data_IF_084205445798
#
_entry.id   IF_084205445798
#
_cell.length_a   1.000
_cell.length_b   1.000
_cell.length_c   1.000
_cell.angle_alpha   90.00
_cell.angle_beta   90.00
_cell.angle_gamma   90.00
#
_symmetry.space_group_name_H-M   'P 1'
#
loop_
_entity.id
_entity.type
_entity.pdbx_description
1 polymer ?
#
# COMPACT_ATOMS: atom_id res chain seq x y z
N UNK A 1 1.36 -7.16 -5.04
CA UNK A 1 1.60 -5.96 -5.97
C UNK A 1 3.45 -5.51 -5.42
N UNK A 2 4.39 -5.95 -6.09
CA UNK A 2 5.71 -5.89 -5.29
C UNK A 2 5.72 -5.24 -6.80
N UNK A 3 6.83 -3.90 -6.39
CA UNK A 3 7.79 -3.23 -6.78
C UNK A 3 9.00 -2.62 -6.31
N UNK A 4 10.12 -2.03 -6.55
CA UNK A 4 10.58 -0.85 -6.81
C UNK A 4 9.79 0.51 -6.67
N UNK A 5 9.86 1.23 -5.32
CA UNK A 5 9.27 2.62 -5.24
C UNK A 5 9.08 3.10 -6.85
N UNK A 6 8.07 4.32 -7.44
CA UNK A 6 8.27 4.59 -8.35
C UNK A 6 7.97 4.24 -9.99
N UNK A 7 7.75 2.49 -10.11
CA UNK A 7 8.06 1.69 -11.18
C UNK A 7 6.63 1.57 -11.76
N UNK A 8 5.11 2.59 -11.49
CA UNK A 8 3.73 2.29 -12.00
C UNK A 8 3.35 1.23 -10.99
N UNK A 9 3.54 1.34 -9.46
CA UNK A 9 2.38 0.56 -8.35
C UNK A 9 1.17 0.59 -8.79
N UNK A 10 0.52 1.84 -8.60
CA UNK A 10 -0.54 2.69 -8.63
C UNK A 10 -1.32 2.00 -9.78
N UNK A 11 -0.60 1.78 -11.12
CA UNK A 11 -1.69 2.08 -12.08
C UNK A 11 -1.73 0.28 -12.05
N UNK A 12 -0.38 -0.71 -11.50
CA UNK A 12 -1.37 -2.14 -11.21
C UNK A 12 -2.13 -2.51 -10.80
N UNK A 13 -2.14 -1.73 -9.22
CA UNK A 13 -2.98 -1.89 -8.25
C UNK A 13 -4.37 -1.55 -8.56
N UNK A 14 -4.55 -0.66 -9.67
CA UNK A 14 -6.01 -0.18 -10.15
C UNK A 14 -6.50 -1.25 -10.94
N UNK A 15 -5.78 -1.41 -12.23
CA UNK A 15 -5.90 -2.62 -13.31
C UNK A 15 -6.42 -4.34 -12.32
N UNK A 16 -5.24 -4.55 -11.58
CA UNK A 16 -5.88 -5.60 -10.63
C UNK A 16 -6.61 -5.87 -9.81
N UNK A 17 -7.34 -4.74 -9.68
CA UNK A 17 -8.29 -4.50 -8.29
C UNK A 17 -9.35 -4.66 -8.97
N UNK A 18 -9.88 -4.13 -10.01
CA UNK A 18 -10.89 -3.51 -11.10
C UNK A 18 -10.96 -5.35 -11.90
N UNK A 19 -9.92 -5.93 -12.44
CA UNK A 19 -10.16 -7.48 -13.02
C UNK A 19 -10.49 -8.36 -11.87
N UNK A 20 -9.98 -8.05 -10.58
CA UNK A 20 -10.22 -8.91 -9.71
C UNK A 20 -12.11 -8.78 -8.94
N UNK A 21 -12.50 -7.26 -9.00
CA UNK A 21 -13.60 -7.14 -8.87
C UNK A 21 -14.51 -6.78 -10.14
N UNK A 22 -14.76 -7.80 -11.08
CA UNK A 22 -15.12 -7.82 -12.37
C UNK A 22 -16.16 -6.77 -12.74
N UNK A 23 -14.82 -5.29 -12.66
CA UNK A 23 -15.00 -4.22 -13.28
C UNK A 23 -15.48 -3.39 -12.83
N UNK A 24 -15.73 -3.19 -11.61
CA UNK A 24 -16.76 -2.47 -10.68
C UNK A 24 -15.87 -0.82 -10.42
N UNK A 25 -16.26 -0.27 -11.47
CA UNK A 25 -15.81 1.65 -11.71
C UNK A 25 -16.46 1.91 -10.60
N UNK A 26 -17.92 1.45 -10.04
CA UNK A 26 -18.39 2.68 -8.64
C UNK A 26 -18.02 2.34 -7.55
N UNK A 27 -17.33 1.10 -7.41
CA UNK A 27 -17.08 0.90 -6.17
C UNK A 27 -15.40 1.14 -6.22
N UNK A 28 -14.95 0.93 -7.01
CA UNK A 28 -13.38 1.83 -7.13
C UNK A 28 -13.17 3.04 -6.93
N UNK A 29 -14.15 3.70 -7.16
CA UNK A 29 -14.53 5.14 -7.26
C UNK A 29 -14.79 5.80 -6.13
N UNK A 30 -15.02 4.95 -5.01
CA UNK A 30 -15.86 5.41 -3.78
C UNK A 30 -15.19 4.83 -2.98
N UNK A 31 -14.32 4.03 -3.05
CA UNK A 31 -13.27 3.39 -2.23
C UNK A 31 -12.08 3.59 -2.56
N UNK A 32 -10.83 4.52 -1.06
CA UNK A 32 -9.67 4.97 -1.78
C UNK A 32 -8.89 3.61 -1.91
N UNK A 33 -7.92 3.61 -2.30
CA UNK A 33 -6.44 2.70 -3.61
C UNK A 33 -6.28 2.00 -2.03
N UNK A 34 -5.82 2.97 -0.97
CA UNK A 34 -4.84 2.16 0.04
C UNK A 34 -5.90 1.73 1.30
N UNK A 35 -7.59 1.81 1.13
CA UNK A 35 -8.48 0.85 1.60
C UNK A 35 -8.01 -0.19 0.68
N UNK A 36 -8.06 -0.71 -0.30
CA UNK A 36 -8.59 -1.47 -1.33
C UNK A 36 -6.62 -2.40 -1.16
N UNK A 37 -5.45 -1.45 -1.26
CA UNK A 37 -4.33 -2.49 -0.79
C UNK A 37 -3.70 -2.04 -0.45
N UNK A 38 -4.23 -2.24 1.33
CA UNK A 38 -3.31 -1.69 2.21
C UNK A 38 -1.26 -2.38 2.06
N UNK A 39 -0.81 -1.35 2.51
CA UNK A 39 0.46 -1.64 2.23
C UNK A 39 1.34 -2.30 3.14
N UNK A 40 1.78 -2.67 3.22
CA UNK A 40 2.40 -4.07 3.90
C UNK A 40 3.38 -3.72 5.16
N UNK A 41 4.38 -2.41 4.81
CA UNK A 41 5.36 -2.26 5.61
C UNK A 41 5.49 -0.58 5.63
N UNK A 42 4.16 0.14 5.40
CA UNK A 42 4.17 1.45 5.77
C UNK A 42 4.34 1.78 6.98
N UNK A 43 3.77 1.17 7.98
CA UNK A 43 4.04 1.68 9.36
C UNK A 43 5.48 1.68 10.20
N UNK A 44 6.26 1.15 9.35
CA UNK A 44 7.46 1.24 9.56
C UNK A 44 8.35 2.42 9.31
N UNK A 45 7.51 3.37 8.31
CA UNK A 45 7.89 5.04 8.25
C UNK A 45 7.46 6.32 9.08
N UNK A 46 6.59 4.96 10.11
CA UNK A 46 5.60 5.68 10.93
C UNK A 46 6.20 5.87 12.74
N UNK A 47 7.02 6.82 13.10
CA UNK A 47 7.21 6.83 14.24
C UNK A 47 6.04 7.49 14.85
N UNK A 48 5.99 7.25 16.55
CA UNK A 48 4.97 8.01 17.53
C UNK A 48 5.74 9.72 17.62
N UNK A 49 7.10 10.16 17.43
CA UNK A 49 7.67 11.30 16.96
C UNK A 49 6.78 11.65 15.91
N UNK A 50 7.10 11.54 14.54
CA UNK A 50 6.76 11.83 13.42
C UNK A 50 5.06 11.75 13.56
N UNK A 51 4.64 10.90 14.20
CA UNK A 51 3.16 11.18 14.41
C UNK A 51 2.45 12.79 14.90
N UNK A 52 3.20 12.94 16.10
CA UNK A 52 2.74 14.14 16.62
C UNK A 52 2.95 15.35 16.34
N UNK A 53 4.11 14.86 15.10
CA UNK A 53 4.71 16.62 14.50
C UNK A 53 4.21 16.42 13.44
N UNK A 54 3.10 15.84 12.43
CA UNK A 54 2.41 16.17 11.75
C UNK A 54 1.16 15.95 12.07
N UNK A 55 0.17 15.56 13.59
CA UNK A 55 -0.69 15.99 13.82
C UNK A 55 -1.04 17.64 13.97
N UNK A 56 0.51 17.68 15.19
CA UNK A 56 0.68 19.31 15.63
C UNK A 56 0.55 20.48 14.34
N UNK A 57 1.43 19.76 13.05
CA UNK A 57 1.21 20.70 11.93
C UNK A 57 -0.15 20.75 10.87
N UNK A 58 -1.18 19.82 11.62
CA UNK A 58 -2.24 20.06 10.80
C UNK A 58 -3.63 20.60 11.84
N UNK A 59 -3.19 21.28 12.56
CA UNK A 59 -3.97 22.04 13.72
C UNK A 59 -5.02 20.90 14.77
N UNK A 60 -4.55 19.84 14.83
CA UNK A 60 -4.73 18.55 15.48
C UNK A 60 -6.19 18.33 15.20
N UNK A 61 -6.82 17.78 14.15
CA UNK A 61 -7.46 17.76 13.30
C UNK A 61 -8.04 16.13 13.66
N UNK A 62 -8.96 15.83 14.25
CA UNK A 62 -9.51 14.34 14.47
C UNK A 62 -9.15 13.75 13.30
N UNK A 63 -9.56 14.10 12.01
CA UNK A 63 -9.70 13.38 10.55
C UNK A 63 -7.95 13.08 10.59
N UNK A 64 -7.36 13.81 10.59
CA UNK A 64 -6.37 13.60 10.32
C UNK A 64 -5.22 12.47 11.15
N UNK A 65 -5.83 12.13 12.22
CA UNK A 65 -5.65 11.37 13.36
C UNK A 65 -5.56 9.96 13.30
N UNK A 66 -6.74 9.77 12.67
CA UNK A 66 -7.48 8.63 12.51
C UNK A 66 -6.84 8.34 10.92
N UNK A 67 -5.85 9.20 10.19
CA UNK A 67 -5.41 8.60 8.82
C UNK A 67 -3.96 8.11 9.61
N UNK A 68 -3.43 8.58 9.59
CA UNK A 68 -1.82 8.74 10.50
C UNK A 68 -1.84 7.41 11.38
N UNK A 69 -3.22 7.17 12.34
CA UNK A 69 -2.96 6.03 13.36
C UNK A 69 -3.09 4.73 12.07
N UNK A 70 -4.21 5.07 10.64
CA UNK A 70 -4.05 3.61 10.20
C UNK A 70 -2.91 3.52 9.20
N UNK A 71 -1.99 4.84 9.46
CA UNK A 71 -0.58 4.51 8.23
C UNK A 71 0.42 3.71 8.93
N UNK A 72 0.31 4.11 11.02
CA UNK A 72 0.84 3.16 11.62
C UNK A 72 0.86 2.46 12.09
N UNK A 73 -0.43 1.43 11.72
CA UNK A 73 -0.71 0.57 11.90
C UNK A 73 -0.17 -0.46 10.64
N UNK A 74 0.64 -1.46 11.34
CA UNK A 74 1.18 -2.54 10.38
C UNK A 74 0.31 -3.49 9.38
N UNK A 75 0.42 -3.79 8.10
CA UNK A 75 0.21 -4.16 7.57
C UNK A 75 -0.51 -5.92 7.59
N UNK A 76 0.21 -6.58 8.41
CA UNK A 76 -0.10 -8.10 8.87
C UNK A 76 -1.65 -7.66 9.99
N UNK A 77 -1.32 -6.85 10.33
CA UNK A 77 -3.17 -6.47 11.64
C UNK A 77 -3.72 -6.11 10.62
N UNK A 78 -3.90 -4.96 9.67
CA UNK A 78 -4.52 -4.80 8.51
C UNK A 78 -5.26 -6.00 7.83
N UNK A 79 -4.19 -7.02 7.78
CA UNK A 79 -4.61 -8.82 7.06
C UNK A 79 -5.55 -9.60 7.54
N UNK A 80 -5.71 -8.94 8.97
CA UNK A 80 -6.95 -9.76 9.55
C UNK A 80 -8.13 -9.31 9.45
N UNK A 81 -8.40 -8.27 9.24
CA UNK A 81 -9.60 -7.35 9.02
C UNK A 81 -9.93 -7.46 7.62
N UNK A 82 -9.30 -7.93 6.61
CA UNK A 82 -9.53 -7.89 4.99
C UNK A 82 -10.18 -8.97 5.23
N UNK A 83 -11.21 -8.65 4.24
CA UNK A 83 -12.33 -9.99 3.76
C UNK A 83 -11.35 -10.59 2.11
N UNK A 84 -11.63 -11.90 2.04
CA UNK A 84 -10.96 -12.29 0.85
C UNK A 84 -11.92 -11.95 -0.33
N UNK A 85 -11.06 -12.03 -1.28
CA UNK A 85 -9.81 -11.88 -1.86
C UNK A 85 -8.63 -10.84 -1.19
N UNK A 86 -7.75 -10.92 -0.81
CA UNK A 86 -6.82 -9.93 0.01
C UNK A 86 -6.10 -9.71 -1.17
N UNK A 87 -5.98 -7.90 -1.20
CA UNK A 87 -4.93 -7.47 -2.23
C UNK A 87 -3.93 -6.39 -0.80
N UNK A 88 -2.78 -6.57 -1.49
CA UNK A 88 -1.32 -6.05 -0.93
C UNK A 88 -0.18 -5.63 -1.49
N UNK A 89 -0.23 -4.14 -0.89
CA UNK A 89 1.27 -3.58 -2.12
C UNK A 89 2.39 -3.83 -1.41
N UNK A 90 3.86 -3.55 -1.87
CA UNK A 90 4.94 -3.77 -1.13
C UNK A 90 5.99 -3.49 -1.78
N UNK A 91 7.07 -2.38 -1.51
CA UNK A 91 8.26 -1.92 -2.02
C UNK A 91 9.60 -2.78 -1.29
N UNK A 92 9.32 -3.81 -0.25
CA UNK A 92 10.53 -4.72 0.13
C UNK A 92 10.78 -6.01 -0.59
N UNK A 93 11.94 -5.90 -1.26
CA UNK A 93 12.59 -7.37 -1.88
C UNK A 93 12.35 -8.56 -0.91
N UNK A 94 12.07 -9.39 -2.46
CA UNK A 94 11.53 -10.84 -1.77
C UNK A 94 12.20 -11.32 -0.62
N UNK A 95 13.47 -11.10 -0.46
CA UNK A 95 14.34 -11.72 0.41
C UNK A 95 13.85 -11.23 2.21
N UNK A 96 13.33 -10.21 2.30
CA UNK A 96 12.25 -9.79 3.66
C UNK A 96 10.86 -9.86 3.43
N UNK A 97 10.38 -10.49 2.24
CA UNK A 97 9.37 -11.65 2.80
C UNK A 97 9.06 -12.93 2.66
N UNK A 98 7.83 -13.66 3.56
CA UNK A 98 8.03 -14.90 3.60
C UNK A 98 8.69 -15.97 2.29
N UNK A 99 9.41 -16.99 2.44
CA UNK A 99 9.95 -17.69 1.52
C UNK A 99 9.00 -18.59 1.05
N UNK A 100 8.07 -19.30 1.37
CA UNK A 100 6.52 -19.61 1.05
C UNK A 100 5.52 -18.59 0.14
N UNK A 101 5.67 -17.15 0.13
CA UNK A 101 5.43 -16.57 -0.63
C UNK A 101 4.57 -17.38 -1.49
N UNK A 102 4.92 -17.63 -3.05
CA UNK A 102 4.58 -17.93 -4.00
C UNK A 102 4.42 -18.98 -4.34
N UNK A 103 4.42 -19.71 -2.98
CA UNK A 103 3.67 -21.13 -2.68
C UNK A 103 1.83 -20.65 -2.54
N UNK A 104 1.48 -19.70 -2.22
CA UNK A 104 -0.01 -19.29 -0.77
C UNK A 104 -0.46 -18.47 -1.97
N UNK A 105 0.63 -17.42 -2.71
CA UNK A 105 -0.32 -16.07 -3.84
C UNK A 105 0.22 -16.11 -4.25
N UNK A 106 -0.74 -15.28 -5.40
CA UNK A 106 -0.04 -14.42 -6.75
C UNK A 106 0.85 -12.71 -6.20
N UNK A 107 2.03 -12.97 -6.80
CA UNK A 107 2.42 -11.69 -7.01
C UNK A 107 3.21 -11.23 -8.49
N UNK A 108 2.26 -9.98 -8.58
CA UNK A 108 2.81 -9.46 -9.76
C UNK A 108 4.05 -8.37 -9.43
N UNK A 109 5.08 -8.60 -9.78
CA UNK A 109 6.08 -7.62 -10.01
C UNK A 109 5.98 -6.52 -11.27
N UNK A 110 6.44 -5.42 -10.83
CA UNK A 110 6.37 -4.29 -12.11
C UNK A 110 7.83 -3.57 -11.74
N UNK A 111 8.40 -3.79 -12.87
CA UNK A 111 10.03 -2.99 -12.71
C UNK A 111 9.79 -1.58 -14.15
N UNK A 112 10.84 -0.87 -14.04
CA UNK A 112 10.61 0.15 -15.01
C UNK A 112 12.51 0.41 -14.72
N UNK A 113 12.77 1.22 -16.09
CA UNK A 113 14.05 1.22 -16.54
C UNK A 113 14.84 2.70 -15.29
N UNK A 114 15.51 1.59 -14.77
CA UNK A 114 15.78 2.62 -13.39
C UNK A 114 16.60 4.48 -13.57
N UNK A 115 16.82 4.77 -14.87
CA UNK A 115 17.12 6.03 -15.40
C UNK A 115 15.74 7.23 -15.04
N UNK A 116 14.43 6.47 -15.74
CA UNK A 116 13.09 6.97 -15.51
C UNK A 116 12.78 7.01 -13.67
N UNK A 117 12.87 5.62 -13.16
CA UNK A 117 12.81 5.75 -11.86
C UNK A 117 13.69 6.94 -10.95
N UNK A 118 14.78 7.23 -10.94
CA UNK A 118 15.00 8.39 -10.58
C UNK A 118 14.42 9.02 -10.56
N UNK A 119 14.40 9.65 -11.71
CA UNK A 119 13.76 11.16 -12.38
C UNK A 119 12.30 10.90 -11.46
N UNK A 120 11.34 9.74 -11.79
CA UNK A 120 10.38 10.44 -10.85
C UNK A 120 10.05 10.03 -9.12
N UNK A 121 11.31 9.54 -8.91
CA UNK A 121 11.21 9.34 -6.93
C UNK A 121 11.81 10.64 -6.46
N UNK A 122 12.91 11.41 -7.07
CA UNK A 122 12.66 13.05 -6.81
C UNK A 122 12.36 14.17 -7.27
#
# INVERSE_FOLDING_TARGET
IATFPRSGTTWCQEMVWLINNNLDYEKAKKVPLDTRFPFLEFGMLHSPQLHREVLALNDHRPEVDGVLTTWRTPGYQLASFSQSPRHFKTHLPFTLLPPSLLDRCKVIYVARNPLDVVVSYF
#
